data_IF_382332126774
#
_entry.id   IF_382332126774
#
_cell.length_a   1.000
_cell.length_b   1.000
_cell.length_c   1.000
_cell.angle_alpha   90.00
_cell.angle_beta   90.00
_cell.angle_gamma   90.00
#
_symmetry.space_group_name_H-M   'P 1'
#
loop_
_entity.id
_entity.type
_entity.pdbx_description
1 polymer ?
#
# COMPACT_ATOMS: atom_id res chain seq x y z
N UNK A 1 8.06 18.97 10.39
CA UNK A 1 9.15 17.90 9.32
C UNK A 1 7.45 17.25 8.50
N UNK A 2 7.80 18.25 7.28
CA UNK A 2 6.99 18.20 5.89
C UNK A 2 6.80 16.69 5.58
N UNK A 3 5.81 15.78 5.95
CA UNK A 3 5.75 14.56 5.35
C UNK A 3 5.33 14.51 3.91
N UNK A 4 6.33 14.28 2.48
CA UNK A 4 5.78 14.42 1.80
C UNK A 4 5.19 13.29 1.17
N UNK A 5 4.17 13.14 0.88
CA UNK A 5 3.08 12.23 0.69
C UNK A 5 3.30 11.45 -0.37
N UNK A 6 4.30 10.57 -0.45
CA UNK A 6 4.91 9.83 -1.71
C UNK A 6 3.38 8.55 -2.18
N UNK A 7 2.72 9.05 -3.33
CA UNK A 7 1.65 8.42 -3.69
C UNK A 7 2.51 7.77 -5.08
N UNK A 8 2.11 6.27 -4.97
CA UNK A 8 2.61 5.43 -6.21
C UNK A 8 0.91 5.03 -6.59
N UNK A 9 0.88 4.63 -7.79
CA UNK A 9 -0.07 4.14 -8.41
C UNK A 9 -0.50 2.63 -8.37
N UNK A 10 -1.40 1.71 -7.91
CA UNK A 10 -1.62 0.23 -7.77
C UNK A 10 -0.48 -0.26 -8.59
N UNK A 11 -0.73 0.22 -10.61
CA UNK A 11 0.58 -0.56 -11.15
C UNK A 11 2.14 -0.75 -10.28
N UNK A 12 2.67 0.31 -9.89
CA UNK A 12 4.09 0.81 -9.66
C UNK A 12 3.92 -0.15 -8.15
N UNK A 13 3.23 -0.09 -7.47
CA UNK A 13 2.70 -0.76 -6.28
C UNK A 13 3.36 -2.15 -5.91
N UNK A 14 2.36 -3.08 -7.42
CA UNK A 14 2.53 -3.97 -7.62
C UNK A 14 3.77 -4.58 -8.47
N UNK A 15 4.47 -3.70 -8.81
CA UNK A 15 5.87 -3.92 -9.55
C UNK A 15 7.16 -4.26 -8.44
N UNK A 16 7.00 -2.87 -7.76
CA UNK A 16 7.87 -2.66 -6.56
C UNK A 16 7.72 -3.95 -5.83
N UNK A 17 6.67 -4.63 -5.42
CA UNK A 17 6.48 -5.14 -4.10
C UNK A 17 6.52 -6.47 -4.96
N UNK A 18 6.62 -7.22 -6.29
CA UNK A 18 6.79 -8.27 -6.86
C UNK A 18 4.84 -9.08 -7.03
N UNK A 19 4.51 -8.44 -6.60
CA UNK A 19 3.41 -9.21 -6.18
C UNK A 19 2.13 -9.12 -6.89
N UNK A 20 0.75 -9.84 -7.31
CA UNK A 20 -0.20 -9.82 -8.25
C UNK A 20 -1.13 -8.51 -7.37
N UNK A 21 -1.71 -7.94 -8.45
CA UNK A 21 -3.31 -7.05 -7.70
C UNK A 21 -4.20 -7.96 -6.79
N UNK A 22 -4.28 -9.16 -7.10
CA UNK A 22 -5.06 -9.75 -6.33
C UNK A 22 -4.29 -9.88 -4.59
N UNK A 23 -3.62 -10.08 -4.71
CA UNK A 23 -2.61 -10.13 -3.71
C UNK A 23 -2.77 -8.48 -3.20
N UNK A 24 -2.58 -7.83 -2.96
CA UNK A 24 -2.70 -6.69 -2.91
C UNK A 24 -4.35 -6.57 -1.93
N UNK A 25 -5.54 -6.88 -2.66
CA UNK A 25 -6.58 -6.51 -2.81
C UNK A 25 -7.13 -7.63 -1.70
N UNK A 26 -6.58 -9.04 -1.77
CA UNK A 26 -6.51 -9.97 -0.24
C UNK A 26 -6.09 -9.38 1.08
N UNK A 27 -4.86 -8.92 0.78
CA UNK A 27 -4.05 -7.89 2.25
C UNK A 27 -4.98 -6.69 2.49
N UNK A 28 -5.89 -5.73 1.45
CA UNK A 28 -6.45 -4.65 2.27
C UNK A 28 -7.91 -5.72 2.67
N UNK A 29 -8.47 -6.85 2.05
CA UNK A 29 -9.69 -7.03 2.67
C UNK A 29 -9.54 -8.41 4.04
N UNK A 30 -8.14 -8.68 4.07
CA UNK A 30 -7.78 -9.67 5.22
C UNK A 30 -6.84 -8.81 5.96
N UNK A 31 -6.07 -8.65 6.23
CA UNK A 31 -5.02 -8.04 6.74
C UNK A 31 -4.75 -6.57 6.87
N UNK A 32 -5.71 -5.87 6.76
CA UNK A 32 -5.84 -4.48 6.94
C UNK A 32 -4.80 -3.65 6.23
N UNK A 33 -4.49 -4.00 5.25
CA UNK A 33 -3.56 -3.31 4.46
C UNK A 33 -3.93 -1.59 3.55
N UNK A 34 -3.23 -0.45 3.80
CA UNK A 34 -3.90 0.85 3.09
C UNK A 34 -3.97 0.61 2.49
N UNK A 35 -5.35 1.51 2.42
CA UNK A 35 -6.63 1.47 1.58
C UNK A 35 -6.02 2.56 0.34
N UNK A 36 -6.40 2.14 -0.70
CA UNK A 36 -6.30 3.45 -1.73
C UNK A 36 -6.99 4.62 -1.81
N UNK A 37 -5.92 5.65 -1.76
CA UNK A 37 -6.65 7.39 -1.42
C UNK A 37 -7.41 7.42 -2.73
N UNK A 38 -8.93 7.76 -2.97
CA UNK A 38 -10.05 8.02 -3.65
C UNK A 38 -9.22 8.52 -5.05
N UNK A 39 -8.99 7.82 -6.18
CA UNK A 39 -9.06 8.63 -7.27
C UNK A 39 -10.37 8.58 -7.94
N UNK A 40 -10.97 9.98 -8.26
CA UNK A 40 -12.35 9.80 -8.90
C UNK A 40 -12.40 9.42 -10.29
N UNK A 41 -12.89 8.02 -10.65
CA UNK A 41 -12.72 7.41 -12.13
C UNK A 41 -11.59 6.83 -12.62
N UNK A 42 -10.39 7.07 -12.22
CA UNK A 42 -9.19 6.47 -12.18
C UNK A 42 -8.25 6.00 -11.28
N UNK A 43 -7.40 5.26 -11.86
CA UNK A 43 -6.57 3.97 -11.43
C UNK A 43 -6.22 4.75 -9.64
N UNK A 44 -6.24 3.62 -8.65
CA UNK A 44 -5.85 3.79 -7.21
C UNK A 44 -4.85 3.69 -6.77
N UNK A 45 -4.48 5.26 -5.89
CA UNK A 45 -3.35 5.70 -5.84
C UNK A 45 -2.88 4.86 -4.14
N UNK A 46 -1.84 4.65 -3.96
CA UNK A 46 -1.56 4.17 -2.53
C UNK A 46 -0.30 5.36 -2.04
N UNK A 47 -0.17 4.95 -0.90
CA UNK A 47 0.74 6.21 0.21
C UNK A 47 1.63 5.01 0.04
N UNK A 48 3.00 5.54 -0.46
CA UNK A 48 4.19 4.68 -0.43
C UNK A 48 4.47 4.69 1.40
N UNK A 49 4.23 5.59 2.05
CA UNK A 49 4.61 5.60 3.24
C UNK A 49 3.81 5.24 4.45
N UNK A 50 2.65 5.34 4.25
CA UNK A 50 1.75 4.26 5.02
C UNK A 50 1.76 2.83 4.48
N UNK A 51 2.27 2.34 3.03
CA UNK A 51 2.41 1.05 2.98
C UNK A 51 3.98 0.31 3.72
N UNK A 52 4.91 1.43 3.88
CA UNK A 52 6.05 0.83 4.22
C UNK A 52 6.19 0.88 6.12
N UNK A 53 5.45 1.57 6.52
CA UNK A 53 4.41 1.29 7.81
C UNK A 53 4.39 0.16 8.45
N UNK A 54 3.34 0.00 7.20
CA UNK A 54 1.59 -1.42 7.56
C UNK A 54 3.18 -2.95 7.51
N UNK A 55 4.31 -2.86 6.38
CA UNK A 55 5.21 -3.41 6.56
C UNK A 55 6.28 -3.69 7.58
N UNK A 56 6.71 -2.61 8.54
CA UNK A 56 7.16 -2.35 9.45
C UNK A 56 6.23 -3.04 10.93
N UNK A 57 5.26 -2.79 10.46
CA UNK A 57 4.47 -3.26 11.82
C UNK A 57 4.21 -4.70 11.54
N UNK A 58 4.06 -5.34 10.83
CA UNK A 58 4.35 -7.02 10.42
C UNK A 58 5.52 -7.48 10.52
N UNK A 59 6.48 -6.74 10.74
CA UNK A 59 7.87 -7.45 10.97
C UNK A 59 8.26 -6.96 12.73
N UNK A 60 7.54 -6.27 13.38
CA UNK A 60 8.08 -5.70 14.06
C UNK A 60 6.48 -6.30 15.44
N UNK A 61 5.82 -7.17 14.89
CA UNK A 61 5.23 -8.07 15.65
C UNK A 61 5.48 -9.50 15.84
N UNK A 62 6.42 -9.56 15.16
CA UNK A 62 6.83 -10.98 15.29
C UNK A 62 8.21 -11.56 16.72
N UNK A 63 7.91 -10.88 17.81
CA UNK A 63 9.26 -10.75 18.29
C UNK A 63 8.50 -11.43 19.47
#
# INVERSE_FOLDING_TARGET
MTQQVNVIPRKHLCAQLGISRNTIKRWIENRGFPKPLRASGQEPLFDSDAVNLWFEQMEAGNE
#
